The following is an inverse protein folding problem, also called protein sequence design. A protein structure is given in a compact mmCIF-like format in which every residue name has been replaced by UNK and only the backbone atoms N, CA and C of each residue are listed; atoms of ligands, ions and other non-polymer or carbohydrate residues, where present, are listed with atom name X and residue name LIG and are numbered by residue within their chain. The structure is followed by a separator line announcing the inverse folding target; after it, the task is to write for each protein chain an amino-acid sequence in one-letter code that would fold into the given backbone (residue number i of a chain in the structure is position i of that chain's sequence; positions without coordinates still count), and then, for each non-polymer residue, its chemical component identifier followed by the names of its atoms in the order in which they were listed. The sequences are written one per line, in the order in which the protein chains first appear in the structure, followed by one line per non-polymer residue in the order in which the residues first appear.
data_IF_239517936201
#
_entry.id   IF_239517936201
#
_cell.length_a   1.000
_cell.length_b   1.000
_cell.length_c   1.000
_cell.angle_alpha   90.00
_cell.angle_beta   90.00
_cell.angle_gamma   90.00
#
_symmetry.space_group_name_H-M   'P 1'
#
loop_
_entity.id
_entity.type
_entity.pdbx_description
1 polymer ?
#
# COMPACT_ATOMS: atom_id res chain seq x y z
N UNK A 1 8.08 -12.54 14.64
CA UNK A 1 7.22 -10.83 13.60
C UNK A 1 8.67 -9.88 14.20
N UNK A 2 8.91 -9.61 13.04
CA UNK A 2 10.68 -8.30 13.23
C UNK A 2 9.49 -7.09 13.52
N UNK A 3 10.55 -6.45 13.83
CA UNK A 3 10.07 -5.15 14.53
C UNK A 3 9.38 -4.30 13.95
N UNK A 4 8.94 -4.16 12.89
CA UNK A 4 8.12 -3.52 12.04
C UNK A 4 6.65 -3.47 12.48
N UNK A 5 6.26 -3.59 13.54
CA UNK A 5 4.65 -3.26 14.02
C UNK A 5 4.11 -1.61 14.10
N UNK A 6 3.10 -1.50 12.87
CA UNK A 6 2.40 -0.65 12.02
C UNK A 6 2.12 -0.13 13.74
N UNK A 7 3.05 1.03 13.67
CA UNK A 7 2.54 2.41 14.76
C UNK A 7 1.42 3.32 13.88
N UNK A 8 0.01 2.56 13.94
CA UNK A 8 -1.05 3.60 13.44
C UNK A 8 -1.96 3.02 13.69
N UNK A 9 -3.12 3.40 14.66
CA UNK A 9 -4.33 3.20 15.32
C UNK A 9 -4.41 1.65 16.08
N UNK A 10 -3.29 0.96 16.91
CA UNK A 10 -2.85 0.42 17.21
C UNK A 10 -1.52 0.78 18.42
N UNK A 11 -2.03 1.15 19.73
CA UNK A 11 -0.89 1.50 19.84
C UNK A 11 -0.29 0.66 20.68
N UNK A 12 0.08 -0.74 19.54
CA UNK A 12 0.52 -2.36 20.09
C UNK A 12 2.32 -1.59 21.01
N UNK A 13 1.99 -1.97 22.04
CA UNK A 13 2.99 -1.76 22.92
C UNK A 13 3.74 -3.71 22.97
N UNK A 14 4.91 -3.86 23.65
CA UNK A 14 5.81 -4.86 23.41
C UNK A 14 5.28 -5.77 25.05
N UNK A 15 3.37 -5.60 25.17
CA UNK A 15 3.13 -6.50 26.13
C UNK A 15 2.61 -7.74 25.31
N UNK A 16 3.07 -9.08 25.78
CA UNK A 16 2.87 -10.64 25.24
C UNK A 16 0.98 -10.61 24.88
N UNK A 17 0.50 -9.57 25.96
CA UNK A 17 -0.98 -9.72 25.67
C UNK A 17 -1.48 -8.46 25.71
N UNK A 18 -2.09 -8.02 24.92
CA UNK A 18 -3.10 -6.27 24.89
C UNK A 18 -4.55 -6.53 24.14
N UNK A 19 -5.16 -5.33 24.72
CA UNK A 19 -6.84 -5.64 23.72
C UNK A 19 -6.62 -4.41 23.17
N UNK A 20 -6.96 -4.10 21.56
CA UNK A 20 -7.11 -2.49 21.34
C UNK A 20 -8.19 -2.43 20.26
N UNK A 21 -8.96 -1.49 20.54
CA UNK A 21 -10.27 -0.98 19.94
C UNK A 21 -11.30 -3.02 19.72
N UNK A 22 -11.10 -3.73 20.60
CA UNK A 22 -11.70 -4.49 20.49
C UNK A 22 -11.24 -5.95 19.91
N UNK A 23 -9.75 -5.74 19.67
CA UNK A 23 -9.05 -6.88 19.26
C UNK A 23 -8.05 -7.74 19.89
N UNK A 24 -8.10 -8.74 20.45
CA UNK A 24 -6.63 -9.08 21.51
C UNK A 24 -5.45 -9.36 20.71
N UNK A 25 -4.39 -8.34 20.93
CA UNK A 25 -3.15 -8.90 20.60
C UNK A 25 -2.33 -10.05 21.10
N UNK A 26 -1.58 -11.14 20.13
CA UNK A 26 -1.40 -11.82 21.45
C UNK A 26 0.22 -11.79 20.47
N UNK A 27 1.60 -11.99 21.38
CA UNK A 27 2.56 -12.26 20.75
C UNK A 27 2.87 -13.85 20.44
N UNK A 28 2.77 -14.01 19.06
CA UNK A 28 3.01 -15.57 18.31
C UNK A 28 3.96 -16.26 20.05
N UNK A 29 3.76 -17.60 19.91
CA UNK A 29 5.27 -18.21 21.35
C UNK A 29 5.30 -18.60 20.59
N UNK A 30 6.81 -19.42 21.62
CA UNK A 30 7.46 -20.77 20.60
C UNK A 30 6.74 -21.64 21.16
N UNK A 31 6.06 -22.17 21.91
CA UNK A 31 5.21 -23.23 21.89
C UNK A 31 3.51 -22.91 22.04
N UNK A 32 2.78 -23.87 21.13
CA UNK A 32 1.74 -23.10 20.97
C UNK A 32 0.81 -23.91 21.94
N UNK A 33 0.35 -23.12 23.28
CA UNK A 33 -0.89 -23.73 23.51
C UNK A 33 -1.88 -24.41 23.28
N UNK A 34 -2.06 -25.53 24.05
CA UNK A 34 -3.70 -25.84 24.39
C UNK A 34 -4.62 -25.22 24.61
N UNK A 35 -5.28 -24.58 23.52
CA UNK A 35 -6.61 -23.98 23.73
C UNK A 35 -7.86 -24.68 23.85
N UNK A 36 -8.67 -23.93 25.14
CA UNK A 36 -10.04 -24.47 25.21
C UNK A 36 -10.78 -24.75 24.06
N UNK A 37 -11.61 -25.42 23.54
CA UNK A 37 -12.77 -25.72 22.38
C UNK A 37 -13.72 -24.27 22.20
N UNK A 38 -13.77 -23.51 23.36
CA UNK A 38 -14.60 -22.45 23.26
C UNK A 38 -13.55 -21.33 22.88
N UNK A 39 -12.37 -21.44 23.01
CA UNK A 39 -11.54 -20.12 22.41
C UNK A 39 -11.31 -20.24 20.66
N UNK A 40 -11.42 -21.76 20.04
CA UNK A 40 -10.83 -21.35 18.54
C UNK A 40 -12.55 -20.67 18.09
N UNK A 41 -12.29 -20.14 17.06
CA UNK A 41 -13.04 -18.83 16.27
C UNK A 41 -13.43 -19.98 15.25
N UNK A 42 -14.71 -19.05 14.85
CA UNK A 42 -15.25 -20.11 13.69
C UNK A 42 -15.17 -19.41 12.47
N UNK A 43 -13.81 -18.55 12.16
CA UNK A 43 -12.91 -18.33 10.94
C UNK A 43 -11.55 -18.28 11.69
N UNK A 44 -10.35 -19.03 10.90
CA UNK A 44 -9.18 -18.56 10.91
C UNK A 44 -8.62 -18.16 9.59
N UNK A 45 -7.94 -16.95 9.99
CA UNK A 45 -7.14 -16.68 8.89
C UNK A 45 -5.61 -16.32 9.25
N UNK A 46 -4.99 -17.27 8.12
CA UNK A 46 -3.47 -17.38 8.02
C UNK A 46 -3.15 -16.56 7.04
N UNK A 47 -2.21 -15.47 7.20
CA UNK A 47 -1.90 -14.73 5.93
C UNK A 47 -0.36 -14.30 5.99
N UNK A 48 0.03 -13.97 4.39
CA UNK A 48 1.29 -13.77 4.14
C UNK A 48 2.45 -14.75 4.65
N UNK A 49 1.93 -15.43 3.99
CA UNK A 49 2.88 -17.03 3.83
C UNK A 49 3.19 -17.68 5.18
N UNK A 50 2.32 -17.16 6.79
CA UNK A 50 3.00 -17.44 7.72
C UNK A 50 1.30 -18.68 7.86
N UNK A 51 2.42 -19.83 8.46
CA UNK A 51 1.72 -21.28 8.77
C UNK A 51 1.27 -21.30 10.19
N UNK A 52 0.13 -22.36 10.40
CA UNK A 52 -0.46 -22.34 11.38
C UNK A 52 -0.11 -23.17 11.73
N UNK A 53 0.45 -23.28 12.93
CA UNK A 53 0.71 -24.64 13.99
C UNK A 53 0.05 -25.75 13.89
N UNK A 54 0.97 -26.87 13.35
CA UNK A 54 -0.25 -28.02 13.47
C UNK A 54 -0.66 -28.86 14.38
N UNK A 55 -0.10 -28.51 15.62
CA UNK A 55 -1.38 -28.78 16.83
C UNK A 55 -2.36 -27.65 17.03
N UNK A 56 -2.30 -26.56 16.65
CA UNK A 56 -3.65 -25.82 16.09
C UNK A 56 -4.67 -26.14 15.42
N UNK A 57 -4.26 -26.67 14.50
CA UNK A 57 -4.69 -27.11 12.95
C UNK A 57 -5.63 -28.31 13.53
N UNK A 58 -4.66 -29.18 14.44
CA UNK A 58 -5.57 -30.23 15.14
C UNK A 58 -6.65 -29.73 16.08
N UNK A 59 -6.34 -28.92 17.08
CA UNK A 59 -7.26 -28.09 17.99
C UNK A 59 -9.03 -27.85 17.04
N UNK A 60 -8.43 -26.62 15.67
CA UNK A 60 -9.53 -26.71 14.63
C UNK A 60 -10.28 -28.26 14.60
N UNK A 61 -9.73 -28.67 14.60
CA UNK A 61 -10.64 -30.16 14.00
C UNK A 61 -11.33 -30.65 15.28
N UNK A 62 -11.14 -30.48 16.24
CA UNK A 62 -11.86 -31.03 17.31
C UNK A 62 -13.42 -30.56 17.84
N UNK A 63 -13.59 -29.11 16.67
CA UNK A 63 -14.67 -28.62 16.91
C UNK A 63 -15.83 -29.19 16.36
N UNK A 64 -17.11 -29.45 16.78
CA UNK A 64 -18.05 -29.62 16.28
C UNK A 64 -18.47 -29.25 14.64
N UNK A 65 -18.65 -27.81 14.37
CA UNK A 65 -18.37 -27.45 13.54
C UNK A 65 -17.26 -26.55 13.60
N UNK A 66 -16.59 -27.38 12.19
CA UNK A 66 -15.11 -26.83 12.28
C UNK A 66 -15.24 -25.30 11.38
N UNK A 67 -13.96 -25.08 11.99
CA UNK A 67 -13.81 -23.40 11.92
C UNK A 67 -13.24 -22.94 10.25
N UNK A 68 -13.92 -22.06 9.47
CA UNK A 68 -13.53 -21.61 7.94
C UNK A 68 -12.18 -21.24 8.29
N UNK A 69 -11.45 -22.21 7.44
CA UNK A 69 -9.80 -21.33 7.62
C UNK A 69 -9.38 -21.18 6.26
N UNK A 70 -8.62 -20.17 6.13
CA UNK A 70 -8.20 -19.20 5.15
C UNK A 70 -6.96 -18.83 5.16
N UNK A 71 -6.66 -18.76 3.62
CA UNK A 71 -5.14 -18.29 3.53
C UNK A 71 -5.76 -17.33 2.46
N UNK A 72 -5.14 -15.92 3.57
CA UNK A 72 -4.97 -14.38 2.54
C UNK A 72 -4.04 -14.42 1.98
N UNK A 73 -3.83 -14.59 0.82
CA UNK A 73 -2.94 -14.63 0.10
C UNK A 73 -2.83 -12.87 -0.56
N UNK A 74 -1.80 -12.41 -0.65
CA UNK A 74 -0.91 -11.08 -1.37
C UNK A 74 -1.81 -10.52 -2.41
N UNK A 75 -1.64 -9.32 -2.32
CA UNK A 75 -2.44 -8.52 -3.88
C UNK A 75 -2.02 -8.83 -5.04
N UNK A 76 -2.64 -9.34 -6.03
CA UNK A 76 -1.96 -9.43 -6.99
C UNK A 76 -3.07 -8.61 -7.99
N UNK A 77 -3.11 -8.39 -9.54
CA UNK A 77 -3.49 -7.92 -10.29
C UNK A 77 -3.27 -8.98 -11.80
N UNK A 78 -2.55 -9.94 -11.65
CA UNK A 78 -2.53 -11.11 -12.55
C UNK A 78 -3.98 -11.80 -12.92
N UNK A 79 -4.32 -12.44 -13.63
CA UNK A 79 -5.33 -13.43 -14.22
C UNK A 79 -5.61 -14.25 -13.79
N UNK A 80 -4.66 -14.97 -13.27
CA UNK A 80 -4.84 -16.21 -12.83
C UNK A 80 -5.54 -16.50 -11.00
N UNK A 81 -5.27 -15.29 -10.48
CA UNK A 81 -5.47 -15.33 -9.26
C UNK A 81 -7.52 -15.39 -9.27
N UNK A 82 -8.00 -14.94 -10.21
CA UNK A 82 -9.46 -14.98 -10.48
C UNK A 82 -10.06 -16.22 -10.53
N UNK A 83 -8.76 -17.30 -11.08
CA UNK A 83 -9.60 -18.80 -11.29
C UNK A 83 -9.11 -19.43 -9.94
N UNK A 84 -8.23 -18.99 -9.17
CA UNK A 84 -7.35 -19.34 -7.97
C UNK A 84 -8.00 -18.40 -6.46
N UNK A 85 -9.04 -17.60 -6.50
CA UNK A 85 -9.72 -16.90 -5.41
C UNK A 85 -10.96 -17.99 -4.77
N UNK A 86 -10.96 -18.22 -3.69
CA UNK A 86 -11.99 -19.30 -3.02
C UNK A 86 -11.75 -20.47 -3.39
N UNK A 87 -10.34 -21.09 -4.00
CA UNK A 87 -9.97 -22.40 -4.06
C UNK A 87 -9.92 -23.37 -2.95
N UNK A 88 -10.79 -23.90 -2.56
CA UNK A 88 -10.53 -25.23 -2.01
C UNK A 88 -9.59 -26.13 -1.90
N UNK A 89 -8.68 -26.36 -0.55
CA UNK A 89 -7.58 -27.52 -0.44
C UNK A 89 -8.08 -28.18 0.36
N UNK A 90 -8.34 -29.37 1.02
CA UNK A 90 -8.83 -30.72 1.33
C UNK A 90 -7.50 -30.99 1.81
N UNK A 91 -7.38 -31.01 3.11
CA UNK A 91 -6.29 -31.55 3.69
C UNK A 91 -6.05 -32.92 3.84
N UNK A 92 -5.32 -33.78 3.09
CA UNK A 92 -5.19 -35.24 3.81
C UNK A 92 -4.93 -36.02 5.00
N UNK A 93 -4.31 -34.83 5.63
CA UNK A 93 -3.99 -35.87 6.92
C UNK A 93 -5.10 -35.18 7.98
N UNK A 94 -5.70 -34.20 7.70
CA UNK A 94 -7.12 -34.12 8.87
C UNK A 94 -8.21 -33.40 8.30
N UNK A 95 -9.99 -33.53 8.74
CA UNK A 95 -10.71 -33.26 8.17
C UNK A 95 -11.16 -31.82 7.99
N UNK A 96 -9.90 -30.97 7.78
CA UNK A 96 -10.39 -29.37 7.46
C UNK A 96 -10.29 -29.22 6.14
N UNK A 97 -10.90 -27.97 5.24
CA UNK A 97 -10.86 -27.38 3.99
C UNK A 97 -10.34 -25.81 4.45
N UNK A 98 -8.80 -25.74 3.65
CA UNK A 98 -8.42 -24.70 3.85
C UNK A 98 -8.90 -24.22 2.40
N UNK A 99 -9.16 -22.66 2.12
CA UNK A 99 -9.77 -22.27 1.09
C UNK A 99 -8.76 -20.59 1.23
N UNK A 100 -8.08 -20.33 -0.30
CA UNK A 100 -7.23 -19.58 -0.72
C UNK A 100 -8.00 -18.46 -0.79
N UNK A 101 -7.92 -17.39 -0.63
CA UNK A 101 -8.69 -15.80 -0.84
C UNK A 101 -7.45 -14.91 -1.11
N UNK A 102 -7.89 -14.59 -2.39
CA UNK A 102 -7.03 -13.50 -3.17
C UNK A 102 -7.52 -12.22 -3.08
N UNK A 103 -6.85 -10.94 -2.62
CA UNK A 103 -7.20 -9.41 -2.84
C UNK A 103 -7.14 -9.07 -4.27
N UNK A 104 -7.63 -8.52 -4.72
CA UNK A 104 -7.38 -8.26 -6.37
C UNK A 104 -8.58 -6.96 -6.36
N UNK A 105 -8.09 -6.82 -8.14
CA UNK A 105 -8.92 -5.76 -8.63
C UNK A 105 -10.39 -5.62 -9.53
N UNK A 106 -11.06 -7.15 -9.07
CA UNK A 106 -12.11 -7.59 -9.68
C UNK A 106 -13.22 -8.07 -9.43
N UNK A 107 -14.19 -8.42 -9.70
CA UNK A 107 -15.67 -9.24 -9.02
C UNK A 107 -15.13 -10.45 -8.38
N UNK A 108 -14.14 -10.84 -9.33
CA UNK A 108 -14.01 -12.48 -9.21
C UNK A 108 -12.86 -13.06 -8.20
N UNK A 109 -12.62 -11.37 -7.12
CA UNK A 109 -11.47 -11.37 -6.67
C UNK A 109 -11.96 -10.98 -4.89
N UNK A 110 -11.07 -10.63 -3.83
CA UNK A 110 -11.76 -10.78 -2.43
C UNK A 110 -11.46 -9.13 -2.48
N UNK A 111 -11.27 -8.29 -3.37
CA UNK A 111 -11.48 -6.80 -3.49
C UNK A 111 -10.30 -6.23 -2.61
N UNK A 112 -10.06 -4.82 -2.38
CA UNK A 112 -9.14 -3.88 -1.68
C UNK A 112 -9.74 -4.02 -0.25
N UNK A 113 -9.04 -3.83 0.58
CA UNK A 113 -9.17 -3.17 1.84
C UNK A 113 -9.33 -1.46 1.84
N UNK A 114 -10.55 -1.22 2.78
CA UNK A 114 -11.02 -0.20 2.31
C UNK A 114 -11.99 0.25 3.93
N UNK A 115 -11.65 1.47 4.67
CA UNK A 115 -12.11 1.79 5.74
C UNK A 115 -13.38 2.39 5.30
N UNK A 116 -14.35 2.00 5.76
CA UNK A 116 -15.62 2.79 5.97
C UNK A 116 -15.98 4.63 6.06
N UNK A 117 -16.02 5.20 5.14
CA UNK A 117 -16.13 6.37 5.02
C UNK A 117 -14.88 7.18 4.55
N UNK A 118 -13.90 6.43 4.20
CA UNK A 118 -12.87 6.87 3.64
C UNK A 118 -12.38 7.88 2.07
N UNK A 119 -13.09 7.36 1.50
CA UNK A 119 -13.69 8.17 -0.05
C UNK A 119 -14.74 10.04 0.30
N UNK A 120 -15.31 9.60 1.46
CA UNK A 120 -16.61 11.04 1.53
C UNK A 120 -15.03 11.56 2.87
N UNK A 121 -14.57 10.81 3.21
CA UNK A 121 -13.38 12.01 4.19
C UNK A 121 -12.40 12.74 3.27
N UNK A 122 -11.99 11.57 2.54
CA UNK A 122 -10.82 12.40 0.71
C UNK A 122 -11.52 13.30 0.35
N UNK A 123 -12.99 13.15 0.03
CA UNK A 123 -13.48 14.11 -0.96
C UNK A 123 -13.55 15.21 -0.19
N UNK A 124 -14.27 15.51 1.28
CA UNK A 124 -14.33 16.43 1.99
C UNK A 124 -12.75 17.42 2.05
N UNK A 125 -12.02 16.44 2.50
CA UNK A 125 -10.47 17.38 2.29
C UNK A 125 -10.06 17.62 1.31
N UNK A 126 -9.76 17.04 -0.01
CA UNK A 126 -10.13 17.30 -1.49
C UNK A 126 -10.45 18.70 -2.23
N UNK A 127 -11.82 18.94 -1.50
CA UNK A 127 -12.73 20.33 -2.02
C UNK A 127 -11.53 21.77 -1.93
N UNK A 128 -10.70 21.81 -0.97
CA UNK A 128 -10.27 22.65 -0.73
C UNK A 128 -9.15 22.50 -0.29
N UNK A 129 -7.86 23.01 -1.24
CA UNK A 129 -6.22 23.03 -1.13
C UNK A 129 -6.01 23.74 0.27
N UNK A 130 -6.77 24.46 0.71
CA UNK A 130 -6.43 25.04 2.39
C UNK A 130 -6.79 24.01 3.17
N UNK A 131 -7.22 22.74 3.63
CA UNK A 131 -7.31 21.77 4.10
C UNK A 131 -5.69 20.90 4.11
N UNK A 132 -5.58 20.77 2.93
CA UNK A 132 -3.97 20.24 2.65
C UNK A 132 -2.98 21.27 3.41
N UNK A 133 -2.87 22.67 2.78
CA UNK A 133 -2.07 23.72 3.52
C UNK A 133 -2.28 23.76 4.71
N UNK A 134 -3.28 23.52 5.53
CA UNK A 134 -3.14 23.52 7.18
C UNK A 134 -2.83 22.37 7.59
N UNK A 135 -3.38 20.99 7.05
CA UNK A 135 -2.33 19.71 7.11
C UNK A 135 -0.97 19.78 7.28
N UNK A 136 -0.59 19.94 6.15
CA UNK A 136 0.71 20.37 6.27
C UNK A 136 1.63 21.21 7.34
N UNK A 137 1.19 21.85 7.52
CA UNK A 137 1.39 23.07 8.26
C UNK A 137 1.64 22.76 9.81
N UNK A 138 0.50 22.03 10.17
CA UNK A 138 0.44 21.39 11.57
C UNK A 138 2.19 19.69 11.70
N UNK A 139 2.13 19.67 10.59
CA UNK A 139 3.56 18.99 10.79
C UNK A 139 4.93 19.70 10.60
N UNK A 140 4.67 20.83 10.61
CA UNK A 140 5.94 21.83 10.09
C UNK A 140 6.47 22.15 8.63
N UNK A 141 5.21 21.88 7.89
CA UNK A 141 5.97 21.88 6.21
C UNK A 141 4.85 23.54 5.62
N UNK A 142 6.43 24.39 5.70
CA UNK A 142 5.92 25.25 4.87
C UNK A 142 5.63 25.43 3.33
N UNK A 143 4.24 25.62 2.75
CA UNK A 143 3.80 25.53 1.81
C UNK A 143 3.86 26.17 0.41
N UNK A 144 4.30 26.70 -0.06
CA UNK A 144 4.60 28.36 -0.95
C UNK A 144 3.46 27.92 -2.25
N UNK A 145 2.53 29.05 -2.14
CA UNK A 145 2.04 29.31 -3.55
C UNK A 145 1.67 28.17 -4.54
N UNK A 146 1.57 27.81 -5.15
CA UNK A 146 1.41 27.00 -6.36
C UNK A 146 2.41 26.26 -6.62
N UNK A 147 3.44 25.50 -5.63
CA UNK A 147 4.26 24.26 -5.21
C UNK A 147 3.24 22.84 -5.90
N UNK A 148 4.41 22.09 -6.84
CA UNK A 148 3.49 20.78 -6.99
C UNK A 148 3.86 19.72 -5.80
N UNK A 149 3.52 19.69 -5.07
CA UNK A 149 4.04 18.75 -3.81
C UNK A 149 3.70 17.02 -4.33
N UNK A 150 5.04 16.51 -3.93
CA UNK A 150 5.00 15.30 -4.04
C UNK A 150 5.42 14.61 -2.31
N UNK A 151 4.46 13.30 -1.99
CA UNK A 151 5.13 12.43 -1.37
C UNK A 151 6.14 11.33 -1.40
N UNK A 152 7.41 11.22 -0.88
CA UNK A 152 8.52 10.00 -1.52
C UNK A 152 8.58 9.03 -0.76
N UNK A 153 8.36 7.69 -0.70
CA UNK A 153 8.10 6.70 -0.17
C UNK A 153 8.51 5.59 -0.99
N UNK A 154 9.81 4.71 -0.98
CA UNK A 154 10.03 3.81 -1.49
C UNK A 154 10.98 2.76 -0.97
N UNK A 155 11.22 2.33 -1.71
CA UNK A 155 12.54 1.05 -1.18
C UNK A 155 13.74 1.86 -1.53
N UNK A 156 14.66 0.79 -1.02
CA UNK A 156 16.27 1.39 -1.13
C UNK A 156 16.72 1.85 -2.61
N UNK A 157 16.35 0.63 -3.50
CA UNK A 157 16.68 0.54 -4.86
C UNK A 157 16.44 1.21 -5.94
N UNK A 158 15.32 1.99 -5.66
CA UNK A 158 14.92 3.64 -6.30
C UNK A 158 15.39 4.56 -6.56
N UNK A 159 15.57 4.90 -8.11
CA UNK A 159 16.32 5.90 -8.80
C UNK A 159 16.06 7.62 -7.69
N UNK A 160 16.04 7.95 -6.22
CA UNK A 160 15.82 8.77 -5.49
C UNK A 160 16.41 9.96 -6.61
N UNK A 161 18.15 9.70 -6.48
CA UNK A 161 19.07 10.99 -6.74
C UNK A 161 18.69 11.59 -7.68
N UNK A 162 18.62 10.49 -8.81
CA UNK A 162 18.37 10.80 -10.32
C UNK A 162 16.46 11.53 -10.36
N UNK A 163 15.94 11.32 -9.61
CA UNK A 163 14.67 12.15 -9.74
C UNK A 163 14.69 13.76 -8.97
N UNK A 164 15.68 13.60 -7.93
CA UNK A 164 15.95 14.76 -7.20
C UNK A 164 16.54 15.57 -7.87
N UNK A 165 17.57 15.29 -8.54
CA UNK A 165 18.29 16.39 -10.00
C UNK A 165 17.30 16.75 -10.92
N UNK A 166 16.29 15.81 -11.66
CA UNK A 166 14.76 16.10 -12.32
C UNK A 166 14.20 17.40 -11.93
N UNK A 167 13.76 17.15 -9.98
CA UNK A 167 13.31 17.93 -9.75
C UNK A 167 13.98 19.22 -9.84
N UNK A 168 15.48 19.30 -9.17
CA UNK A 168 15.90 20.58 -9.13
C UNK A 168 16.01 21.38 -10.28
N UNK A 169 16.07 20.70 -11.55
CA UNK A 169 16.45 21.45 -12.83
C UNK A 169 15.52 21.96 -13.47
N UNK A 170 14.16 21.33 -13.37
CA UNK A 170 13.25 21.16 -13.71
C UNK A 170 13.00 23.10 -14.06
N UNK A 171 11.50 23.03 -14.73
CA UNK A 171 10.70 24.50 -15.00
C UNK A 171 9.60 24.56 -13.40
N UNK A 172 9.22 23.68 -13.07
CA UNK A 172 8.31 24.31 -11.57
C UNK A 172 8.61 23.87 -10.51
N UNK A 173 8.23 24.71 -9.21
CA UNK A 173 8.48 24.80 -8.30
C UNK A 173 7.67 23.11 -7.36
N UNK A 174 8.86 22.44 -6.90
CA UNK A 174 7.99 21.05 -6.13
C UNK A 174 8.87 21.11 -5.04
N UNK A 175 7.46 20.77 -4.60
CA UNK A 175 7.71 20.30 -2.65
C UNK A 175 7.99 18.94 -2.42
N UNK A 176 9.08 18.21 -2.10
CA UNK A 176 9.06 16.80 -1.86
C UNK A 176 9.02 17.00 -0.26
N UNK A 177 8.43 15.84 -0.01
CA UNK A 177 7.95 15.27 1.67
C UNK A 177 8.58 13.97 1.50
N UNK A 178 9.34 13.62 2.15
CA UNK A 178 9.85 12.28 2.25
C UNK A 178 9.91 11.87 3.76
N UNK A 179 8.88 10.94 4.06
CA UNK A 179 8.85 10.61 5.19
C UNK A 179 10.01 9.90 6.18
N UNK A 180 10.14 9.65 7.18
CA UNK A 180 11.54 9.27 7.61
C UNK A 180 11.03 7.35 7.29
N UNK A 181 12.42 6.87 7.13
CA UNK A 181 12.76 5.82 6.34
C UNK A 181 13.86 6.09 5.36
N UNK A 182 13.46 4.21 4.61
CA UNK A 182 14.73 4.07 3.77
C UNK A 182 15.21 5.34 2.59
N UNK A 183 14.12 5.67 2.13
CA UNK A 183 14.46 7.07 1.13
C UNK A 183 15.31 8.20 1.49
N UNK A 184 15.45 8.60 3.05
CA UNK A 184 16.17 9.52 3.76
C UNK A 184 17.85 9.22 3.33
N UNK A 185 18.07 8.17 3.33
CA UNK A 185 19.39 7.37 2.97
C UNK A 185 19.64 7.81 1.36
N UNK A 186 18.79 7.65 0.42
CA UNK A 186 19.48 8.61 -1.12
C UNK A 186 19.03 10.38 -1.19
N UNK A 187 18.04 10.78 0.14
CA UNK A 187 18.22 12.18 0.19
C UNK A 187 19.49 12.73 0.84
N UNK A 188 19.90 11.68 1.88
CA UNK A 188 21.48 12.21 1.73
C UNK A 188 22.55 12.00 1.06
N UNK A 189 22.75 11.38 0.52
CA UNK A 189 23.34 10.95 -0.64
C UNK A 189 23.36 12.20 -1.76
N UNK A 190 22.02 12.67 -1.77
CA UNK A 190 21.18 13.58 -2.77
C UNK A 190 22.02 14.89 -2.51
N UNK A 191 21.84 15.63 -1.07
CA UNK A 191 22.15 16.55 -0.42
C UNK A 191 23.81 16.76 -0.07
N UNK A 192 24.68 15.52 0.01
CA UNK A 192 25.84 15.22 0.95
C UNK A 192 25.83 15.87 2.12
N UNK A 193 24.91 15.82 2.93
CA UNK A 193 24.94 16.39 3.98
C UNK A 193 24.13 15.71 4.91
N UNK A 194 24.19 15.86 6.00
CA UNK A 194 23.20 15.26 7.17
C UNK A 194 21.95 15.20 6.62
N UNK A 195 21.07 14.04 6.99
CA UNK A 195 19.32 14.67 6.77
C UNK A 195 18.95 13.68 7.85
N UNK A 196 17.97 14.64 8.34
CA UNK A 196 17.16 14.01 9.95
C UNK A 196 15.74 14.32 9.62
N UNK A 197 15.13 13.87 10.46
CA UNK A 197 13.78 14.60 10.76
C UNK A 197 13.50 15.87 11.11
N UNK A 198 12.74 16.93 10.10
CA UNK A 198 12.51 18.19 9.77
C UNK A 198 13.74 19.06 8.97
N UNK A 199 14.67 18.23 8.50
CA UNK A 199 15.41 18.64 7.60
C UNK A 199 14.73 19.12 6.73
N UNK A 200 15.06 20.72 6.31
CA UNK A 200 14.65 21.67 4.96
C UNK A 200 16.03 21.35 4.41
N UNK A 201 15.55 21.64 2.76
CA UNK A 201 16.65 21.78 1.29
C UNK A 201 16.12 22.41 0.70
N UNK A 202 16.67 23.60 -0.25
CA UNK A 202 16.30 24.03 -1.40
C UNK A 202 17.49 24.38 -1.94
N UNK A 203 17.35 24.11 -3.80
CA UNK A 203 18.26 23.64 -4.42
C UNK A 203 17.44 23.99 -6.15
N UNK A 204 18.19 25.12 -6.41
CA UNK A 204 17.06 25.41 -7.90
C UNK A 204 15.17 25.03 -7.87
N UNK A 205 14.85 24.70 -8.20
CA UNK A 205 12.90 24.28 -8.23
C UNK A 205 12.95 23.20 -7.30
N UNK A 206 13.86 22.62 -6.66
CA UNK A 206 13.11 21.29 -5.35
C UNK A 206 13.70 22.30 -4.29
N UNK A 207 12.25 22.19 -3.19
CA UNK A 207 11.97 22.44 -2.16
C UNK A 207 12.03 20.60 -1.24
N UNK A 208 12.81 20.20 -0.67
CA UNK A 208 12.62 18.98 0.03
C UNK A 208 12.42 19.10 1.86
N UNK A 209 11.81 18.35 2.13
CA UNK A 209 11.69 18.76 3.88
C UNK A 209 11.53 16.73 4.18
N UNK A 210 12.53 16.23 5.27
CA UNK A 210 11.93 14.82 5.69
C UNK A 210 11.04 15.52 7.62
N UNK A 211 9.88 14.17 6.89
CA UNK A 211 8.98 14.23 7.92
C UNK A 211 9.62 13.02 8.71
N UNK A 212 8.70 13.69 10.13
CA UNK A 212 8.65 12.19 10.98
C UNK A 212 8.08 11.08 10.52
N UNK A 213 8.54 9.61 11.05
CA UNK A 213 7.32 8.99 11.01
C UNK A 213 5.68 9.54 11.21
N UNK A 214 4.82 8.96 9.64
CA UNK A 214 3.69 9.50 10.15
C UNK A 214 2.89 8.66 10.80
N UNK A 215 1.80 8.71 11.55
CA UNK A 215 0.84 7.94 12.09
C UNK A 215 -0.15 7.13 10.70
N UNK A 216 -0.34 6.10 10.69
CA UNK A 216 -1.45 5.20 9.85
C UNK A 216 -2.53 6.31 9.38
N UNK A 217 -3.15 6.97 10.94
CA UNK A 217 -4.50 7.42 10.57
C UNK A 217 -4.12 8.90 9.90
N UNK A 218 -3.04 9.39 9.90
CA UNK A 218 -2.73 10.87 9.05
C UNK A 218 -1.69 10.45 8.01
N UNK A 219 -1.57 9.30 7.57
CA UNK A 219 -1.05 8.90 6.18
C UNK A 219 -1.67 9.21 4.76
N UNK A 220 -3.28 8.95 4.82
CA UNK A 220 -4.35 9.23 3.93
C UNK A 220 -4.26 10.53 4.00
N UNK A 221 -4.06 11.67 4.68
CA UNK A 221 -4.32 13.05 4.83
C UNK A 221 -3.16 13.21 3.50
N UNK A 222 -1.90 12.73 4.17
CA UNK A 222 -0.28 13.06 3.21
C UNK A 222 -0.85 12.36 1.95
N UNK A 223 -1.28 11.65 1.47
CA UNK A 223 -1.69 11.68 0.19
C UNK A 223 -2.93 11.70 -0.14
N UNK A 224 -3.79 12.94 0.34
CA UNK A 224 -4.34 13.50 -0.46
C UNK A 224 -4.07 14.56 -0.55
N UNK A 225 -2.91 15.72 0.38
CA UNK A 225 -2.10 16.36 0.36
C UNK A 225 -1.47 16.80 -1.02
N UNK A 226 -1.05 15.62 -1.40
CA UNK A 226 -0.27 15.94 -2.50
C UNK A 226 -0.36 15.74 -4.44
N UNK A 227 -0.10 16.35 -4.94
CA UNK A 227 -0.42 16.41 -6.32
C UNK A 227 0.16 14.86 -7.16
N UNK A 228 0.95 14.35 -6.75
CA UNK A 228 1.60 13.13 -7.17
C UNK A 228 2.30 12.28 -5.85
N UNK A 229 2.13 10.96 -5.77
CA UNK A 229 2.63 9.80 -4.67
C UNK A 229 3.86 8.73 -5.15
N UNK A 230 4.70 8.49 -4.62
CA UNK A 230 5.33 7.15 -4.54
C UNK A 230 5.32 6.69 -3.08
N UNK A 231 4.85 5.49 -3.42
CA UNK A 231 4.10 4.60 -3.15
C UNK A 231 5.03 3.16 -2.73
N UNK A 232 4.84 2.60 -1.96
CA UNK A 232 5.72 0.98 -1.68
C UNK A 232 4.68 -0.04 -1.12
N UNK A 233 5.14 -1.21 -1.11
CA UNK A 233 4.73 -2.15 -0.53
C UNK A 233 2.96 -2.01 -0.96
N UNK A 234 2.20 -2.88 0.21
CA UNK A 234 1.15 -3.17 -0.39
C UNK A 234 -0.25 -2.19 0.43
N UNK A 235 0.25 -1.58 1.28
CA UNK A 235 -0.83 -0.89 2.20
C UNK A 235 -0.97 0.29 1.58
N UNK A 236 0.47 1.27 1.47
CA UNK A 236 0.49 2.36 0.99
C UNK A 236 0.39 2.68 -0.95
N UNK A 237 -0.02 1.54 -1.19
CA UNK A 237 -0.19 1.49 -2.75
C UNK A 237 -1.64 1.36 -2.54
N UNK A 238 -2.42 0.50 -1.55
CA UNK A 238 -4.23 0.95 -1.53
C UNK A 238 -4.30 2.02 -1.22
N UNK A 239 -3.64 2.49 -0.33
CA UNK A 239 -4.06 3.91 0.42
C UNK A 239 -3.89 4.67 -0.91
N UNK A 240 -3.25 4.65 -1.80
CA UNK A 240 -2.45 5.77 -2.91
C UNK A 240 -3.95 5.19 -4.36
N UNK A 241 -4.29 4.76 -4.31
CA UNK A 241 -5.54 4.58 -4.93
C UNK A 241 -7.02 4.87 -4.45
N UNK A 242 -7.15 4.78 -2.93
CA UNK A 242 -7.78 5.66 -2.17
C UNK A 242 -7.32 7.13 -2.28
N UNK A 243 -6.68 7.16 -2.43
CA UNK A 243 -6.47 8.97 -2.59
C UNK A 243 -6.90 9.69 -3.50
N UNK A 244 -7.39 8.81 -4.80
CA UNK A 244 -7.41 9.00 -6.78
C UNK A 244 -6.42 10.41 -6.56
N UNK A 245 -5.21 10.32 -6.36
CA UNK A 245 -4.33 11.63 -6.92
C UNK A 245 -3.76 10.39 -7.86
N UNK A 246 -2.79 10.96 -8.89
CA UNK A 246 -1.82 9.93 -9.66
C UNK A 246 -0.80 9.70 -8.66
N UNK A 247 -0.26 8.67 -8.79
CA UNK A 247 0.68 7.84 -7.67
C UNK A 247 1.68 7.33 -8.70
N UNK A 248 2.84 6.47 -8.10
CA UNK A 248 3.69 5.89 -8.89
C UNK A 248 4.04 4.66 -7.50
N UNK A 249 4.01 3.39 -7.92
CA UNK A 249 4.39 2.39 -7.38
C UNK A 249 5.56 1.86 -7.60
N UNK A 250 5.95 2.12 -5.75
CA UNK A 250 7.10 1.00 -6.53
C UNK A 250 7.24 -0.31 -5.47
N UNK A 251 7.10 -1.68 -6.45
CA UNK A 251 6.47 -3.00 -5.88
C UNK A 251 7.81 -3.24 -5.57
N UNK A 252 7.51 -4.63 -4.00
CA UNK A 252 8.65 -5.08 -3.24
C UNK A 252 9.28 -5.81 -4.09
N UNK A 253 11.08 -5.32 -4.52
CA UNK A 253 12.18 -5.91 -5.12
C UNK A 253 11.94 -7.29 -4.59
N UNK A 254 11.89 -8.64 -5.84
CA UNK A 254 12.36 -9.67 -5.51
C UNK A 254 13.54 -10.15 -6.63
N UNK A 255 13.82 -11.40 -5.88
CA UNK A 255 14.81 -11.91 -6.43
C UNK A 255 14.49 -12.43 -8.11
N UNK A 256 15.51 -12.92 -9.30
CA UNK A 256 15.07 -13.03 -10.57
C UNK A 256 14.17 -11.79 -11.47
N UNK A 257 13.62 -10.81 -10.75
CA UNK A 257 12.59 -9.95 -11.61
C UNK A 257 10.92 -10.99 -11.30
N UNK A 258 10.86 -11.41 -10.21
CA UNK A 258 9.53 -12.42 -10.48
C UNK A 258 8.51 -11.20 -9.90
N UNK A 259 8.45 -10.16 -9.14
CA UNK A 259 8.05 -9.14 -9.35
C UNK A 259 7.42 -7.76 -10.62
N UNK A 260 7.62 -8.39 -11.46
CA UNK A 260 8.03 -7.84 -12.46
C UNK A 260 6.45 -8.02 -13.37
N UNK A 261 6.13 -9.22 -13.62
CA UNK A 261 5.06 -9.67 -14.14
C UNK A 261 3.46 -9.12 -13.47
N UNK A 262 4.01 -9.00 -12.13
CA UNK A 262 2.82 -8.41 -11.06
C UNK A 262 2.56 -6.94 -11.25
N UNK A 263 3.63 -6.07 -11.62
CA UNK A 263 3.63 -4.64 -12.16
C UNK A 263 3.19 -4.55 -13.34
N UNK A 264 3.40 -5.19 -14.32
CA UNK A 264 2.71 -5.10 -15.67
C UNK A 264 1.18 -5.40 -15.45
N UNK A 265 0.61 -6.44 -14.97
CA UNK A 265 -0.27 -7.23 -14.39
C UNK A 265 -1.17 -5.69 -14.10
N UNK A 266 -0.56 -4.95 -12.95
CA UNK A 266 -1.47 -4.10 -12.67
C UNK A 266 -1.36 -2.57 -13.62
N UNK A 267 -0.56 -2.56 -14.35
CA UNK A 267 -0.46 -1.22 -15.03
C UNK A 267 -1.40 -1.97 -16.46
N UNK A 268 -1.32 -2.49 -16.61
CA UNK A 268 -2.63 -3.17 -17.43
C UNK A 268 -3.79 -2.89 -17.50
N UNK A 269 -4.42 -3.12 -16.22
CA UNK A 269 -5.45 -3.10 -15.54
C UNK A 269 -5.83 -1.57 -15.21
N UNK A 270 -4.54 -0.68 -15.01
CA UNK A 270 -5.17 0.93 -14.08
C UNK A 270 -5.38 1.10 -15.24
N UNK A 271 -3.93 0.82 -16.76
CA UNK A 271 -3.85 2.10 -17.89
C UNK A 271 -5.40 1.95 -18.83
N UNK A 272 -5.67 1.29 -18.98
CA UNK A 272 -7.25 0.71 -19.49
C UNK A 272 -7.70 1.64 -19.74
N UNK A 273 -8.22 2.42 -20.85
CA UNK A 273 -8.96 3.50 -21.44
C UNK A 273 -7.67 4.57 -21.71
N UNK A 274 -6.70 4.53 -21.24
CA UNK A 274 -5.66 5.53 -21.32
C UNK A 274 -5.49 5.44 -22.77
N UNK A 275 -4.95 6.56 -23.38
CA UNK A 275 -4.48 6.45 -25.21
C UNK A 275 -2.98 5.82 -25.30
N UNK A 276 -2.54 4.79 -25.55
CA UNK A 276 -1.39 3.43 -26.24
C UNK A 276 -0.41 4.45 -25.92
N UNK A 277 -0.08 6.39 -26.58
CA UNK A 277 1.18 6.47 -26.45
C UNK A 277 1.12 7.41 -24.95
N UNK A 278 0.17 7.79 -24.13
CA UNK A 278 0.01 8.03 -22.92
C UNK A 278 0.26 7.17 -21.86
N UNK A 279 -0.35 6.09 -22.14
CA UNK A 279 0.18 4.80 -21.63
C UNK A 279 1.76 4.33 -21.77
N UNK A 280 2.14 4.50 -22.75
CA UNK A 280 3.66 3.97 -23.35
C UNK A 280 4.49 5.06 -21.95
N UNK A 281 3.98 6.44 -21.89
CA UNK A 281 5.44 7.44 -21.02
C UNK A 281 5.46 6.50 -19.76
N UNK A 282 3.76 6.55 -19.06
CA UNK A 282 3.60 6.64 -18.07
C UNK A 282 4.53 5.07 -17.77
N UNK A 283 4.27 3.71 -18.31
CA UNK A 283 4.99 2.61 -18.21
C UNK A 283 5.99 2.72 -18.10
N UNK A 284 6.91 3.62 -19.19
CA UNK A 284 8.43 3.94 -19.30
C UNK A 284 9.34 4.36 -17.72
N UNK A 285 8.17 5.41 -17.66
CA UNK A 285 8.36 5.85 -16.16
C UNK A 285 8.19 5.20 -15.04
N UNK A 286 7.21 4.08 -15.31
CA UNK A 286 7.20 2.88 -13.96
C UNK A 286 8.20 2.15 -14.15
N UNK A 287 8.50 1.26 -15.36
CA UNK A 287 9.81 0.57 -15.15
C UNK A 287 11.05 1.36 -14.68
N UNK A 288 11.44 2.52 -15.47
CA UNK A 288 12.87 3.20 -14.74
C UNK A 288 12.51 3.48 -13.18
N UNK A 289 11.21 3.74 -12.70
CA UNK A 289 11.41 3.67 -11.20
C UNK A 289 11.36 2.32 -10.66
N UNK A 290 10.91 1.29 -11.06
CA UNK A 290 11.01 0.32 -10.69
C UNK A 290 12.62 -0.29 -10.92
N UNK A 291 13.58 0.11 -11.26
CA UNK A 291 14.88 -0.16 -12.12
C UNK A 291 14.37 -1.47 -13.07
N UNK A 292 13.94 -1.30 -13.59
CA UNK A 292 13.68 -2.36 -15.03
C UNK A 292 15.00 -1.74 -15.57
N UNK A 293 16.01 -2.66 -16.20
CA UNK A 293 16.93 -2.03 -16.73
C UNK A 293 17.97 -0.78 -16.47
N UNK A 294 18.37 -0.99 -14.70
CA UNK A 294 19.02 -0.32 -14.22
C UNK A 294 19.13 1.54 -14.91
N UNK A 295 18.01 1.59 -15.10
CA UNK A 295 17.82 3.06 -15.42
C UNK A 295 17.70 4.30 -14.46
N UNK A 296 18.64 5.58 -14.97
CA UNK A 296 18.14 6.76 -14.37
C UNK A 296 16.99 7.13 -14.38
N UNK A 297 16.36 8.17 -13.90
CA UNK A 297 15.38 9.35 -15.18
C UNK A 297 16.22 10.44 -15.40
N UNK A 298 15.99 10.84 -16.25
CA UNK A 298 16.41 11.67 -16.79
C UNK A 298 15.36 12.70 -16.29
N UNK A 299 15.80 14.31 -17.09
CA UNK A 299 15.09 14.95 -17.12
C UNK A 299 13.84 15.49 -18.18
N UNK A 300 14.09 14.72 -19.34
CA UNK A 300 13.35 14.83 -20.20
C UNK A 300 12.29 13.71 -20.11
N UNK A 301 12.87 12.11 -18.88
CA UNK A 301 11.53 11.14 -18.88
C UNK A 301 10.65 12.10 -17.73
N UNK A 302 11.08 12.62 -17.11
CA UNK A 302 10.13 13.32 -15.53
C UNK A 302 9.23 14.55 -16.17
N UNK A 303 9.74 15.03 -17.47
CA UNK A 303 8.82 15.78 -17.84
C UNK A 303 8.09 15.30 -18.75
N UNK A 304 8.38 13.96 -19.45
CA UNK A 304 7.30 13.58 -20.47
C UNK A 304 6.45 13.30 -19.06
N UNK A 305 6.01 12.90 -18.44
CA UNK A 305 5.83 11.98 -17.51
C UNK A 305 4.55 13.18 -16.68
N UNK A 306 5.45 14.00 -16.17
CA UNK A 306 4.90 15.40 -15.43
C UNK A 306 4.02 16.37 -16.51
N UNK A 307 4.10 15.94 -17.59
CA UNK A 307 3.27 16.71 -18.33
C UNK A 307 1.93 15.81 -18.54
N UNK A 308 1.55 14.69 -18.39
CA UNK A 308 0.58 13.54 -18.04
C UNK A 308 -0.20 13.92 -16.44
N UNK A 309 -0.05 14.78 -15.71
CA UNK A 309 -0.37 15.00 -14.32
C UNK A 309 -2.06 15.20 -14.58
N UNK A 310 -2.36 16.17 -15.53
CA UNK A 310 -4.22 16.19 -15.63
C UNK A 310 -4.72 15.41 -16.09
N UNK A 311 -4.14 14.33 -16.86
CA UNK A 311 -4.50 13.46 -17.13
C UNK A 311 -5.18 12.06 -15.95
N UNK A 312 -3.66 11.92 -15.46
CA UNK A 312 -3.46 11.24 -14.59
C UNK A 312 -4.44 11.28 -12.95
N UNK A 313 -4.85 12.86 -12.51
CA UNK A 313 -5.38 12.95 -12.06
C UNK A 313 -6.72 12.66 -12.29
N UNK A 314 -7.63 13.26 -13.37
CA UNK A 314 -8.62 12.73 -13.77
C UNK A 314 -9.03 10.68 -13.34
N UNK A 315 -7.73 10.33 -14.03
CA UNK A 315 -7.89 8.64 -14.40
C UNK A 315 -7.85 8.27 -12.78
N UNK A 316 -7.22 8.76 -11.89
CA UNK A 316 -6.71 8.01 -10.71
C UNK A 316 -7.94 8.45 -9.99
N UNK A 317 -8.84 9.47 -10.08
CA UNK A 317 -9.99 9.32 -9.26
C UNK A 317 -11.30 8.83 -9.98
N UNK A 318 -11.42 8.70 -11.37
CA UNK A 318 -12.14 7.23 -11.93
C UNK A 318 -11.59 5.79 -11.44
N UNK A 319 -10.39 5.92 -11.53
CA UNK A 319 -10.20 3.82 -11.02
C UNK A 319 -10.52 4.25 -9.66
N UNK A 320 -10.21 5.20 -8.43
CA UNK A 320 -10.56 4.51 -7.09
C UNK A 320 -12.65 4.60 -7.21
N UNK A 321 -13.22 5.68 -7.64
CA UNK A 321 -14.40 5.17 -7.72
C UNK A 321 -14.82 3.91 -8.74
N UNK A 322 -14.09 3.37 -9.21
CA UNK A 322 -13.87 1.86 -10.25
C UNK A 322 -13.64 0.54 -9.25
N UNK A 323 -12.98 1.06 -8.70
CA UNK A 323 -12.04 0.13 -7.34
C UNK A 323 -13.78 0.25 -5.89
N UNK A 324 -13.92 1.62 -5.78
CA UNK A 324 -14.73 1.76 -4.82
C UNK A 324 -16.15 0.64 -5.40
N UNK A 325 -16.54 0.21 -6.28
CA UNK A 325 -18.11 -0.15 -7.04
C UNK A 325 -17.08 -1.50 -7.05
N UNK A 326 -16.57 -2.11 -6.35
CA UNK A 326 -16.17 -3.65 -5.69
C UNK A 326 -16.31 -3.87 -4.38
N UNK A 327 -16.37 -4.76 -3.40
CA UNK A 327 -16.59 -5.36 -2.10
C UNK A 327 -15.61 -5.39 -1.82
N UNK A 328 -14.82 -4.33 -0.20
CA UNK A 328 -14.26 -4.21 0.80
C UNK A 328 -13.61 -5.68 0.98
N UNK A 329 -12.44 -5.99 0.94
CA UNK A 329 -11.38 -7.26 1.39
C UNK A 329 -12.16 -7.64 2.89
N UNK A 330 -12.67 -6.53 3.95
CA UNK A 330 -13.06 -6.99 5.37
C UNK A 330 -14.28 -7.67 4.93
N UNK A 331 -14.85 -6.95 4.39
CA UNK A 331 -17.01 -7.30 4.12
C UNK A 331 -16.74 -8.32 3.62
N UNK A 332 -15.69 -9.02 2.78
CA UNK A 332 -15.72 -10.00 1.55
C UNK A 332 -15.32 -11.52 2.26
N UNK A 333 -14.56 -11.05 3.47
CA UNK A 333 -13.91 -12.53 4.19
C UNK A 333 -15.08 -12.34 5.19
N UNK A 334 -15.75 -11.71 5.97
CA UNK A 334 -16.80 -11.86 6.87
C UNK A 334 -18.59 -12.75 6.18
N UNK A 335 -18.70 -12.33 4.88
CA UNK A 335 -19.35 -12.91 4.06
C UNK A 335 -19.19 -14.18 4.05
N UNK A 336 -17.85 -14.47 3.67
CA UNK A 336 -17.37 -15.68 3.11
C UNK A 336 -17.23 -16.97 4.55
N UNK A 337 -16.91 -16.17 5.75
CA UNK A 337 -17.07 -16.83 7.02
C UNK A 337 -18.26 -17.58 7.13
N UNK A 338 -19.08 -16.34 7.35
CA UNK A 338 -20.39 -16.57 7.29
C UNK A 338 -21.29 -17.42 6.53
N UNK A 339 -20.78 -17.60 5.02
CA UNK A 339 -21.58 -18.52 4.91
C UNK A 339 -21.29 -20.15 4.61
N UNK A 340 -20.00 -20.14 5.37
CA UNK A 340 -19.26 -21.51 5.15
C UNK A 340 -19.80 -21.80 6.96
N UNK A 341 -19.62 -21.13 7.91
CA UNK A 341 -19.79 -21.20 9.11
C UNK A 341 -21.05 -21.28 9.78
N UNK A 342 -22.28 -21.50 8.90
CA UNK A 342 -23.79 -21.88 8.77
C UNK A 342 -24.53 -23.00 8.63
N UNK A 343 -23.33 -23.67 7.65
CA UNK A 343 -23.49 -24.55 6.94
C UNK A 343 -23.11 -25.99 7.99
#
# INVERSE_FOLDING_TARGET
ISQTVCSGHLAITRCPEQTVCGVDIRLWPSSFPDLPAGDIPDGVIEGFGVHLPECYVRQMATRQIAPVWINLEYLSAESWVEDSHLMASPQSWIPLTKYFYFPGFTRKTGGLIREKGVLDARDKFQCDREHAIRFLSSLGVAVRRQQFIVSLFCYPRAPVESLLESFKNGDRDILCLVPEGVAVEAVRSFMKRSAVVGTRFSSGRLDLQILPMIEQSLYDRLLWSCDLNFVRGEDSFVRAQWAGRPFVWHIYPQEDDIHLPKLEAFLKRYLAGVSEEDARKVKRFWHVWNRVHDGRISHESWEEFRELMPLLSRHGYGWSKKMAALPDLASGLVRFINTYALK
#
